data_IF_271013871044
#
_entry.id   IF_271013871044
#
_cell.length_a   1.000
_cell.length_b   1.000
_cell.length_c   1.000
_cell.angle_alpha   90.00
_cell.angle_beta   90.00
_cell.angle_gamma   90.00
#
_symmetry.space_group_name_H-M   'P 1'
#
loop_
_entity.id
_entity.type
_entity.pdbx_description
1 polymer ?
#
# COMPACT_ATOMS: atom_id res chain seq x y z
N UNK A 1 -19.92 23.70 0.01
CA UNK A 1 -18.72 23.52 -0.83
C UNK A 1 -19.13 22.41 -1.46
N UNK A 2 -19.22 22.32 -2.92
CA UNK A 2 -19.17 20.80 -3.77
C UNK A 2 -17.47 20.48 -4.06
N UNK A 3 -17.23 19.03 -3.98
CA UNK A 3 -16.16 18.26 -4.34
C UNK A 3 -16.47 17.51 -5.67
N UNK A 4 -15.67 18.30 -6.84
CA UNK A 4 -15.45 17.64 -7.85
C UNK A 4 -14.23 16.86 -8.15
N UNK A 5 -14.48 15.71 -8.98
CA UNK A 5 -12.93 14.80 -8.94
C UNK A 5 -13.22 14.92 -10.61
N UNK A 6 -11.14 14.84 -10.74
CA UNK A 6 -11.14 14.47 -12.10
C UNK A 6 -9.98 12.93 -12.42
N UNK A 7 -10.29 12.39 -11.22
CA UNK A 7 -9.78 11.23 -11.23
C UNK A 7 -9.90 9.95 -11.93
N UNK A 8 -9.60 9.00 -12.93
CA UNK A 8 -10.40 8.22 -14.32
C UNK A 8 -10.98 6.88 -12.82
N UNK A 9 -12.06 7.11 -13.82
CA UNK A 9 -12.72 6.14 -13.21
C UNK A 9 -12.45 4.79 -13.68
N UNK A 10 -12.55 3.43 -12.95
CA UNK A 10 -12.03 2.16 -13.37
C UNK A 10 -13.51 1.49 -13.78
N UNK A 11 -14.83 1.89 -13.66
CA UNK A 11 -15.41 1.10 -13.73
C UNK A 11 -16.04 -0.11 -12.82
N UNK A 12 -15.31 0.08 -11.78
CA UNK A 12 -15.28 -1.09 -10.87
C UNK A 12 -15.69 -0.30 -9.47
N UNK A 13 -16.22 -1.59 -8.41
CA UNK A 13 -16.68 -1.19 -6.99
C UNK A 13 -16.75 -2.04 -6.20
N UNK A 14 -15.80 -1.63 -4.86
CA UNK A 14 -15.53 -2.72 -3.77
C UNK A 14 -16.15 -1.80 -2.69
N UNK A 15 -16.83 -2.74 -1.51
CA UNK A 15 -17.53 -2.26 -0.33
C UNK A 15 -18.62 -1.35 -1.01
N UNK A 16 -18.88 -0.99 -2.05
CA UNK A 16 -20.09 0.35 -2.27
C UNK A 16 -19.59 1.32 -2.85
N UNK A 17 -18.12 1.73 -3.07
CA UNK A 17 -17.00 2.97 -3.11
C UNK A 17 -16.43 2.15 -4.07
N UNK A 18 -16.83 3.66 -5.31
CA UNK A 18 -16.16 4.20 -6.77
C UNK A 18 -14.57 3.57 -6.34
N UNK A 19 -14.39 2.49 -7.24
CA UNK A 19 -12.40 2.43 -7.87
C UNK A 19 -12.09 3.34 -8.60
N UNK A 20 -10.76 3.74 -8.02
CA UNK A 20 -9.87 5.07 -9.36
C UNK A 20 -9.29 3.36 -9.88
N UNK A 21 -8.62 4.10 -11.35
CA UNK A 21 -7.58 3.73 -12.14
C UNK A 21 -6.26 4.15 -11.21
N UNK A 22 -5.07 2.99 -11.18
CA UNK A 22 -3.55 3.29 -11.13
C UNK A 22 -2.93 3.20 -12.51
N UNK A 23 -1.86 4.09 -12.29
CA UNK A 23 -1.08 3.62 -13.32
C UNK A 23 -0.81 2.05 -13.84
N UNK A 24 -0.75 1.23 -12.58
CA UNK A 24 -0.74 -0.18 -12.78
C UNK A 24 -1.99 -0.85 -12.69
N UNK A 25 -1.97 -1.77 -14.16
CA UNK A 25 -3.16 -2.83 -14.18
C UNK A 25 -3.53 -3.10 -13.29
N UNK A 26 -4.72 -3.99 -12.83
CA UNK A 26 -5.14 -4.28 -11.56
C UNK A 26 -5.13 -4.26 -10.36
N UNK A 27 -4.55 -2.76 -10.39
CA UNK A 27 -4.35 -1.75 -9.27
C UNK A 27 -5.55 -0.69 -9.11
N UNK A 28 -6.32 -0.70 -8.05
CA UNK A 28 -6.96 0.49 -8.11
C UNK A 28 -7.04 0.82 -6.76
N UNK A 29 -7.95 2.14 -6.44
CA UNK A 29 -7.76 3.08 -4.92
C UNK A 29 -9.51 3.40 -4.83
N UNK A 30 -9.24 3.68 -3.73
CA UNK A 30 -10.41 4.73 -3.43
C UNK A 30 -9.52 6.12 -2.55
N UNK A 31 -10.69 7.08 -2.35
CA UNK A 31 -9.95 8.29 -1.77
C UNK A 31 -11.33 8.45 -0.82
N UNK A 32 -10.91 8.61 0.53
CA UNK A 32 -12.08 9.32 1.32
C UNK A 32 -11.46 10.55 1.90
N UNK A 33 -12.06 11.27 2.37
CA UNK A 33 -11.86 12.61 3.34
C UNK A 33 -12.87 12.34 4.71
N UNK A 34 -12.37 12.33 5.64
CA UNK A 34 -12.73 12.25 7.00
C UNK A 34 -12.70 13.46 7.34
N UNK A 35 -11.92 13.95 7.36
CA UNK A 35 -12.47 15.42 8.00
C UNK A 35 -11.62 16.51 7.17
N UNK A 36 -12.64 18.01 7.24
CA UNK A 36 -11.39 19.09 6.62
C UNK A 36 -11.80 20.17 7.48
N UNK A 37 -10.83 20.84 7.71
CA UNK A 37 -10.74 21.85 9.03
C UNK A 37 -9.93 23.13 8.35
N UNK A 38 -10.47 24.37 9.40
CA UNK A 38 -9.50 25.83 8.92
C UNK A 38 -9.70 26.36 10.42
N UNK A 39 -9.37 27.50 10.74
CA UNK A 39 -8.98 28.35 11.80
C UNK A 39 -10.13 28.83 12.11
N UNK A 40 -10.64 28.22 13.46
CA UNK A 40 -12.31 29.12 14.05
C UNK A 40 -13.52 28.27 12.87
N UNK A 41 -13.27 27.28 12.43
CA UNK A 41 -14.47 26.59 11.80
C UNK A 41 -13.92 25.21 11.64
N UNK A 42 -15.33 24.50 11.26
CA UNK A 42 -15.53 23.21 11.48
C UNK A 42 -16.33 22.69 9.92
N UNK A 43 -16.35 21.60 9.20
CA UNK A 43 -17.02 20.72 8.80
C UNK A 43 -18.44 19.71 9.40
N UNK A 44 -19.20 20.11 8.34
CA UNK A 44 -20.46 18.61 8.63
C UNK A 44 -20.28 17.43 8.07
N UNK A 45 -19.06 17.25 7.58
CA UNK A 45 -18.46 16.11 7.10
C UNK A 45 -18.79 15.03 8.30
N UNK A 46 -19.44 13.85 7.92
CA UNK A 46 -20.02 12.58 8.96
C UNK A 46 -18.32 11.49 9.37
N UNK A 47 -19.02 11.11 10.27
CA UNK A 47 -17.82 10.24 10.92
C UNK A 47 -17.57 9.27 9.79
N UNK A 48 -18.24 9.07 8.99
CA UNK A 48 -17.97 7.59 7.67
C UNK A 48 -17.06 8.25 6.49
N UNK A 49 -16.83 9.47 6.40
CA UNK A 49 -16.22 10.63 5.38
C UNK A 49 -17.20 10.42 4.67
N UNK A 50 -15.96 11.15 3.29
CA UNK A 50 -16.70 11.53 2.02
C UNK A 50 -15.82 10.66 1.00
N UNK A 51 -16.19 9.65 0.94
CA UNK A 51 -15.75 8.30 -0.47
C UNK A 51 -15.62 9.31 -2.12
N UNK A 52 -14.91 10.27 -2.13
CA UNK A 52 -15.29 10.91 -3.63
C UNK A 52 -15.84 10.11 -4.61
N UNK A 53 -16.77 10.32 -5.38
CA UNK A 53 -16.90 9.65 -6.78
C UNK A 53 -18.15 8.86 -6.47
N UNK A 54 -18.52 8.66 -5.12
CA UNK A 54 -19.56 7.72 -4.93
C UNK A 54 -20.73 8.41 -5.12
N UNK A 55 -21.00 9.23 -5.33
CA UNK A 55 -22.30 10.15 -5.62
C UNK A 55 -21.79 11.35 -6.74
N UNK A 56 -22.71 11.71 -7.79
CA UNK A 56 -22.72 12.94 -8.51
C UNK A 56 -22.55 14.28 -8.05
N UNK A 57 -23.11 13.90 -6.98
CA UNK A 57 -22.87 15.62 -6.06
C UNK A 57 -22.73 15.13 -4.50
N UNK A 58 -21.43 15.64 -4.46
CA UNK A 58 -20.60 15.49 -3.20
C UNK A 58 -20.52 17.22 -2.54
N UNK A 59 -21.54 17.25 -1.73
CA UNK A 59 -20.56 18.60 -0.62
C UNK A 59 -20.91 18.43 0.83
N UNK A 60 -20.05 19.67 1.09
CA UNK A 60 -20.10 19.75 2.62
C UNK A 60 -20.30 20.69 3.11
N UNK A 61 -20.16 21.66 4.56
CA UNK A 61 -21.08 22.78 5.07
C UNK A 61 -19.64 23.84 5.79
N UNK A 62 -19.34 24.89 5.93
CA UNK A 62 -18.35 25.39 6.13
C UNK A 62 -19.73 25.68 7.82
N UNK A 63 -18.77 25.72 9.25
CA UNK A 63 -19.36 26.21 10.14
C UNK A 63 -18.70 27.33 11.16
N UNK A 64 -18.75 27.81 11.60
CA UNK A 64 -17.66 28.65 12.21
C UNK A 64 -17.90 27.86 14.00
N UNK A 65 -16.94 28.38 14.72
CA UNK A 65 -17.02 27.30 16.20
C UNK A 65 -17.95 28.40 16.79
N UNK A 66 -18.17 29.41 16.36
CA UNK A 66 -19.12 30.32 17.21
C UNK A 66 -19.19 31.94 16.27
N UNK A 67 -20.54 32.24 16.57
CA UNK A 67 -20.80 33.90 16.31
C UNK A 67 -19.84 34.68 16.79
N UNK A 68 -19.58 34.90 18.00
CA UNK A 68 -18.33 36.03 18.08
C UNK A 68 -17.15 35.97 17.45
N UNK A 69 -16.66 34.49 17.39
CA UNK A 69 -15.58 34.10 17.45
C UNK A 69 -15.33 34.92 15.63
N UNK A 70 -16.43 34.33 14.41
CA UNK A 70 -16.77 35.08 13.25
C UNK A 70 -16.73 36.73 13.09
N UNK A 71 -17.49 37.17 14.12
CA UNK A 71 -17.32 38.33 14.12
C UNK A 71 -15.91 39.22 14.38
N UNK A 72 -15.60 38.71 15.47
CA UNK A 72 -13.81 38.95 15.41
C UNK A 72 -12.77 39.15 14.14
N UNK A 73 -13.01 37.44 13.58
CA UNK A 73 -12.06 37.65 12.67
C UNK A 73 -12.64 38.95 11.43
N UNK A 74 -13.82 38.62 10.70
CA UNK A 74 -14.56 39.56 10.21
C UNK A 74 -14.18 41.13 10.40
N UNK A 75 -14.17 41.56 11.41
CA UNK A 75 -13.96 42.86 12.45
C UNK A 75 -12.12 43.36 12.33
N UNK A 76 -11.49 42.16 12.12
CA UNK A 76 -10.01 42.41 12.12
C UNK A 76 -9.16 41.64 10.54
N UNK A 77 -10.95 41.98 10.10
CA UNK A 77 -9.98 41.35 8.40
C UNK A 77 -9.67 42.71 7.62
N UNK A 78 -8.29 42.69 7.01
CA UNK A 78 -7.83 44.23 6.29
C UNK A 78 -8.18 44.59 5.01
N UNK A 79 -9.32 44.69 4.87
CA UNK A 79 -10.00 45.01 3.41
C UNK A 79 -11.30 45.64 3.50
N UNK A 80 -11.30 46.45 2.58
CA UNK A 80 -12.86 47.19 2.80
C UNK A 80 -13.87 46.41 2.35
N UNK A 81 -13.84 45.00 2.11
CA UNK A 81 -14.85 43.90 1.99
C UNK A 81 -14.35 42.78 3.12
N UNK A 82 -15.36 42.85 4.34
CA UNK A 82 -15.10 42.04 6.03
C UNK A 82 -15.30 41.10 5.40
N UNK A 83 -14.90 39.92 5.33
CA UNK A 83 -14.57 38.33 5.03
C UNK A 83 -13.89 37.57 6.11
N UNK A 84 -14.95 36.58 6.62
CA UNK A 84 -14.07 35.67 7.82
C UNK A 84 -12.56 35.26 7.09
N UNK A 85 -11.20 35.83 7.65
CA UNK A 85 -10.02 34.93 7.07
C UNK A 85 -10.26 34.11 7.90
N UNK A 86 -10.40 32.52 7.54
CA UNK A 86 -10.38 31.37 8.26
C UNK A 86 -8.91 30.59 7.89
N UNK A 87 -8.08 31.48 7.60
CA UNK A 87 -6.45 30.81 7.39
C UNK A 87 -6.63 29.66 6.35
N UNK A 88 -6.14 28.73 6.24
CA UNK A 88 -5.66 27.99 5.47
C UNK A 88 -6.69 26.20 5.34
N UNK A 89 -6.84 25.86 4.68
CA UNK A 89 -7.66 24.53 4.38
C UNK A 89 -6.57 23.30 5.05
N UNK A 90 -7.17 22.41 5.86
CA UNK A 90 -6.63 21.31 6.42
C UNK A 90 -7.36 20.28 5.89
N UNK A 91 -7.16 19.08 5.86
CA UNK A 91 -8.10 17.62 5.66
C UNK A 91 -7.05 16.79 5.97
N UNK A 92 -8.02 15.56 5.99
CA UNK A 92 -7.34 14.15 6.71
C UNK A 92 -7.94 13.34 5.28
N UNK A 93 -6.83 12.70 4.80
CA UNK A 93 -7.37 11.32 3.90
C UNK A 93 -7.00 10.34 3.82
N UNK A 94 -8.29 9.33 3.23
CA UNK A 94 -7.93 7.80 3.74
C UNK A 94 -7.68 7.53 1.75
N UNK A 95 -6.49 6.32 1.22
CA UNK A 95 -6.34 6.02 0.19
C UNK A 95 -5.95 4.99 0.79
N UNK A 96 -7.01 3.77 0.16
CA UNK A 96 -6.81 2.66 0.19
C UNK A 96 -6.77 1.67 -1.29
N UNK A 97 -5.92 1.18 -1.16
CA UNK A 97 -5.55 0.38 -2.56
C UNK A 97 -5.92 -1.33 -2.98
N UNK A 98 -6.58 -1.50 -3.92
CA UNK A 98 -7.52 -2.56 -4.27
C UNK A 98 -6.56 -3.58 -5.11
N UNK A 99 -6.36 -4.76 -5.28
CA UNK A 99 -5.63 -5.36 -6.51
C UNK A 99 -7.06 -6.72 -6.98
N UNK A 100 -6.57 -6.77 -8.14
CA UNK A 100 -7.44 -8.28 -8.59
C UNK A 100 -7.27 -8.85 -9.34
N UNK A 101 -7.44 -10.19 -10.32
CA UNK A 101 -6.54 -10.84 -11.13
C UNK A 101 -5.79 -10.16 -12.45
N UNK A 102 -5.93 -9.31 -13.08
CA UNK A 102 -5.25 -8.70 -13.74
C UNK A 102 -3.77 -7.71 -12.97
N UNK A 103 -3.62 -7.67 -11.84
CA UNK A 103 -2.75 -6.91 -10.95
C UNK A 103 -1.54 -7.84 -11.57
N UNK A 104 -0.53 -7.25 -12.07
CA UNK A 104 0.76 -7.75 -12.47
C UNK A 104 2.56 -7.08 -12.31
N UNK A 105 2.37 -6.51 -11.25
CA UNK A 105 3.73 -5.35 -11.14
C UNK A 105 4.88 -6.00 -11.51
N UNK A 106 5.58 -4.92 -12.07
CA UNK A 106 7.18 -5.42 -12.50
C UNK A 106 7.73 -4.64 -10.83
N UNK A 107 9.17 -5.36 -10.72
CA UNK A 107 9.88 -4.92 -9.37
C UNK A 107 10.30 -3.41 -9.54
N UNK A 108 9.90 -2.77 -8.32
CA UNK A 108 9.99 -1.36 -8.22
C UNK A 108 9.21 -0.21 -9.21
N UNK A 109 8.01 -0.89 -9.24
CA UNK A 109 7.30 -0.15 -10.18
C UNK A 109 6.57 0.83 -9.67
N UNK A 110 6.85 2.00 -9.85
CA UNK A 110 6.20 3.44 -9.24
C UNK A 110 4.38 4.04 -9.49
N UNK A 111 3.60 3.42 -8.60
CA UNK A 111 2.32 4.31 -8.90
C UNK A 111 2.16 5.53 -8.51
N UNK A 112 1.25 6.01 -10.19
CA UNK A 112 0.72 7.35 -10.38
C UNK A 112 -0.66 6.90 -10.14
N UNK A 113 -1.44 8.27 -9.98
CA UNK A 113 -2.71 8.42 -10.07
C UNK A 113 -3.36 9.49 -11.28
N UNK A 114 -3.87 8.70 -12.25
CA UNK A 114 -4.05 8.96 -13.57
C UNK A 114 -5.33 9.92 -13.30
N UNK A 115 -5.32 11.11 -14.21
CA UNK A 115 -6.63 12.67 -14.08
C UNK A 115 -6.97 13.00 -15.50
N UNK A 116 -8.26 13.47 -15.50
CA UNK A 116 -8.60 14.11 -16.74
C UNK A 116 -8.13 15.32 -16.63
N UNK A 117 -7.39 16.18 -15.25
CA UNK A 117 -6.90 17.30 -15.60
C UNK A 117 -5.95 17.17 -14.78
N UNK A 118 -5.22 18.43 -14.33
CA UNK A 118 -4.02 18.93 -13.54
C UNK A 118 -4.23 18.85 -12.40
N UNK A 119 -5.08 17.95 -11.47
CA UNK A 119 -6.14 17.85 -10.00
C UNK A 119 -6.42 16.86 -10.04
N UNK A 120 -6.60 16.11 -8.83
CA UNK A 120 -7.34 14.80 -8.60
C UNK A 120 -8.91 15.58 -7.84
N UNK A 121 -9.05 16.19 -7.25
CA UNK A 121 -10.04 17.12 -6.69
C UNK A 121 -10.15 18.60 -6.36
N UNK A 122 -11.00 18.93 -6.26
CA UNK A 122 -11.21 20.38 -6.13
C UNK A 122 -12.58 21.26 -4.92
N UNK A 123 -12.66 21.58 -4.51
CA UNK A 123 -13.71 22.37 -3.37
C UNK A 123 -13.54 23.45 -4.18
N UNK A 124 -15.06 23.95 -4.91
CA UNK A 124 -16.05 25.15 -5.52
C UNK A 124 -17.22 25.44 -4.77
N UNK A 125 -17.46 26.52 -4.59
CA UNK A 125 -18.53 26.98 -3.96
C UNK A 125 -18.90 27.72 -5.23
N UNK A 126 -20.37 27.29 -5.34
CA UNK A 126 -21.36 27.71 -6.45
C UNK A 126 -22.41 28.82 -6.14
N UNK A 127 -22.38 29.75 -6.60
CA UNK A 127 -23.63 30.80 -5.77
C UNK A 127 -23.43 31.12 -5.02
N UNK A 128 -21.47 31.84 -4.85
CA UNK A 128 -20.91 32.39 -3.24
C UNK A 128 -22.11 33.84 -2.91
N UNK A 129 -22.88 34.20 -3.69
CA UNK A 129 -23.28 35.22 -3.39
C UNK A 129 -22.93 36.78 -3.87
N UNK A 130 -23.91 37.53 -4.60
CA UNK A 130 -24.00 38.92 -4.80
C UNK A 130 -22.96 39.37 -4.32
N UNK A 131 -21.71 39.44 -5.38
CA UNK A 131 -20.46 40.15 -5.31
C UNK A 131 -19.13 39.87 -4.71
N UNK A 132 -19.64 38.36 -4.78
CA UNK A 132 -18.67 37.57 -4.66
C UNK A 132 -18.87 36.20 -5.50
N UNK A 133 -16.92 36.66 -6.00
CA UNK A 133 -16.27 35.72 -7.25
C UNK A 133 -16.51 34.00 -6.26
N UNK A 134 -16.39 33.37 -6.85
CA UNK A 134 -16.31 31.89 -7.05
C UNK A 134 -15.07 31.34 -7.91
N UNK A 135 -14.08 30.93 -6.54
CA UNK A 135 -13.06 30.36 -7.18
C UNK A 135 -12.94 28.72 -6.95
N UNK A 136 -12.17 27.53 -7.35
CA UNK A 136 -11.42 26.52 -6.95
C UNK A 136 -10.50 26.31 -6.13
N UNK A 137 -10.50 25.78 -4.77
CA UNK A 137 -9.63 25.44 -4.77
C UNK A 137 -9.27 23.53 -5.09
N UNK A 138 -8.24 23.70 -5.73
CA UNK A 138 -7.21 22.72 -6.53
C UNK A 138 -6.36 21.72 -5.71
N UNK A 139 -6.87 20.66 -5.31
CA UNK A 139 -5.94 19.41 -4.81
C UNK A 139 -5.67 18.93 -5.67
N UNK A 140 -3.99 18.22 -5.74
CA UNK A 140 -3.19 17.28 -5.86
C UNK A 140 -1.95 17.05 -5.59
N UNK A 141 -1.71 15.72 -5.68
CA UNK A 141 -0.67 14.88 -5.08
C UNK A 141 -0.40 13.91 -5.34
N UNK A 142 0.79 13.43 -5.44
CA UNK A 142 1.48 11.96 -5.78
C UNK A 142 2.03 11.17 -4.99
N UNK A 143 2.24 9.96 -5.25
CA UNK A 143 2.39 9.15 -4.38
C UNK A 143 4.10 8.39 -4.67
N UNK A 144 4.73 9.39 -3.92
CA UNK A 144 6.39 9.73 -4.38
C UNK A 144 7.02 8.34 -4.04
N UNK A 145 6.47 7.97 -2.87
CA UNK A 145 7.41 6.79 -2.20
C UNK A 145 6.46 5.82 -2.09
N UNK A 146 5.67 5.34 -2.48
CA UNK A 146 4.42 4.11 -3.01
C UNK A 146 5.21 3.16 -3.84
N UNK A 147 5.98 2.05 -3.48
CA UNK A 147 6.91 1.49 -4.50
C UNK A 147 6.36 -0.04 -4.64
N UNK A 148 6.07 -0.71 -5.64
CA UNK A 148 5.67 -2.34 -5.44
C UNK A 148 6.52 -2.92 -5.43
N UNK A 149 7.09 -3.71 -4.79
CA UNK A 149 8.18 -4.90 -4.53
C UNK A 149 7.63 -6.29 -4.63
N UNK A 150 8.62 -7.18 -5.23
CA UNK A 150 8.42 -8.53 -5.49
C UNK A 150 9.59 -9.36 -4.79
N UNK A 151 9.29 -10.13 -4.60
CA UNK A 151 8.38 -11.35 -4.50
C UNK A 151 7.25 -10.91 -3.28
N UNK A 152 6.10 -10.70 -3.55
CA UNK A 152 5.14 -10.41 -2.21
C UNK A 152 4.95 -11.30 -1.16
N UNK A 153 6.25 -13.00 -0.95
CA UNK A 153 5.75 -13.40 -0.08
C UNK A 153 6.80 -12.70 1.33
N UNK A 154 5.93 -12.33 2.06
CA UNK A 154 7.06 -11.80 3.44
C UNK A 154 7.85 -12.70 4.28
N UNK A 155 7.52 -13.93 4.33
CA UNK A 155 8.32 -14.74 5.04
C UNK A 155 8.07 -16.48 4.40
N UNK A 156 9.30 -16.93 4.59
CA UNK A 156 9.55 -18.45 4.50
C UNK A 156 10.47 -19.24 5.72
N UNK A 157 9.41 -20.07 5.80
CA UNK A 157 10.04 -21.40 7.01
C UNK A 157 10.28 -22.30 6.46
N UNK A 158 11.06 -22.96 7.41
CA UNK A 158 11.27 -24.20 6.46
C UNK A 158 10.27 -25.29 8.27
N UNK A 159 9.83 -26.38 7.70
CA UNK A 159 8.78 -27.14 8.29
C UNK A 159 8.49 -28.45 8.06
N UNK A 160 8.26 -29.22 9.22
CA UNK A 160 8.98 -31.16 9.18
C UNK A 160 9.37 -31.55 10.85
N UNK A 161 9.26 -32.76 10.71
CA UNK A 161 9.82 -33.52 11.87
C UNK A 161 10.61 -33.38 12.20
N UNK A 162 12.06 -33.05 11.22
CA UNK A 162 13.13 -33.06 11.46
C UNK A 162 13.63 -31.38 11.81
N UNK A 163 12.98 -30.67 11.34
CA UNK A 163 13.57 -29.34 11.60
C UNK A 163 13.49 -28.61 12.80
N UNK A 164 14.15 -27.88 13.15
CA UNK A 164 14.51 -26.81 14.23
C UNK A 164 15.10 -25.54 13.80
N UNK A 165 14.22 -24.43 13.55
CA UNK A 165 14.08 -23.24 13.04
C UNK A 165 14.63 -23.43 11.68
N UNK A 166 15.83 -22.55 11.59
CA UNK A 166 16.11 -23.47 9.83
C UNK A 166 16.89 -24.61 9.85
N UNK A 167 17.45 -25.07 10.80
CA UNK A 167 18.00 -26.51 10.03
C UNK A 167 17.31 -27.40 10.17
N UNK A 168 17.40 -28.34 9.28
CA UNK A 168 17.23 -29.93 9.19
C UNK A 168 18.28 -30.51 9.57
N UNK A 169 17.61 -31.20 10.78
CA UNK A 169 18.66 -32.51 11.31
C UNK A 169 18.48 -33.95 10.48
N UNK A 170 19.52 -34.22 9.98
CA UNK A 170 19.70 -35.06 8.86
C UNK A 170 19.64 -36.77 9.56
N UNK A 171 20.15 -36.23 10.86
CA UNK A 171 20.02 -38.03 11.78
C UNK A 171 21.22 -37.99 11.98
N UNK A 172 21.78 -39.74 12.21
CA UNK A 172 23.25 -39.92 12.85
C UNK A 172 23.39 -41.28 11.86
N UNK A 173 24.46 -41.63 10.94
CA UNK A 173 24.34 -42.61 10.54
C UNK A 173 26.50 -43.17 10.49
N UNK A 174 25.93 -44.49 10.62
CA UNK A 174 27.05 -45.01 9.98
C UNK A 174 28.00 -45.12 9.20
N UNK A 175 29.07 -45.32 8.48
CA UNK A 175 29.69 -45.45 6.77
C UNK A 175 29.21 -46.54 6.48
N UNK A 176 28.29 -47.46 6.93
CA UNK A 176 27.82 -48.56 6.10
C UNK A 176 26.95 -48.26 5.87
N UNK A 177 25.60 -47.29 6.54
CA UNK A 177 24.21 -47.39 6.22
C UNK A 177 24.26 -46.20 4.91
N UNK A 178 25.51 -45.48 4.53
CA UNK A 178 25.01 -44.86 3.73
C UNK A 178 25.62 -45.01 2.35
N UNK A 179 26.57 -46.18 2.13
CA UNK A 179 27.04 -46.95 0.71
C UNK A 179 26.06 -46.65 -0.28
N UNK A 180 24.70 -46.89 -0.17
CA UNK A 180 24.14 -46.75 -0.96
C UNK A 180 22.94 -45.51 -1.32
N UNK A 181 23.30 -44.43 -0.51
CA UNK A 181 22.79 -43.82 0.12
C UNK A 181 21.83 -44.02 1.37
N UNK A 182 21.28 -42.60 1.90
CA UNK A 182 20.65 -42.61 3.45
C UNK A 182 19.47 -42.57 2.86
N UNK A 183 18.36 -42.75 4.26
CA UNK A 183 16.75 -42.49 4.03
C UNK A 183 16.94 -40.93 3.84
N UNK A 184 16.00 -40.30 2.67
CA UNK A 184 15.68 -39.22 2.48
C UNK A 184 14.85 -38.50 3.80
N UNK A 185 15.31 -37.27 4.51
CA UNK A 185 14.82 -36.87 5.44
C UNK A 185 13.67 -35.87 4.97
N UNK A 186 12.40 -35.46 4.46
CA UNK A 186 11.60 -34.96 4.25
C UNK A 186 11.25 -33.38 5.13
N UNK A 187 11.43 -31.97 4.38
CA UNK A 187 11.22 -30.96 5.09
C UNK A 187 10.38 -30.00 4.35
N UNK A 188 9.69 -29.25 4.31
CA UNK A 188 8.78 -28.18 3.78
C UNK A 188 9.30 -27.05 3.75
N UNK A 189 9.42 -26.01 2.43
CA UNK A 189 10.00 -24.83 2.76
C UNK A 189 8.12 -24.17 2.78
N UNK A 190 7.75 -23.15 4.14
CA UNK A 190 6.19 -22.72 3.82
C UNK A 190 6.69 -21.20 3.45
N UNK A 191 5.90 -20.94 2.88
CA UNK A 191 5.76 -19.06 2.64
C UNK A 191 5.00 -18.60 2.84
N UNK A 192 4.51 -17.86 3.87
CA UNK A 192 3.82 -17.11 4.63
C UNK A 192 3.57 -15.60 3.63
N UNK A 193 2.08 -14.74 4.31
CA UNK A 193 1.67 -13.48 3.69
C UNK A 193 1.84 -13.53 2.05
N UNK A 194 1.56 -14.75 1.27
CA UNK A 194 1.87 -13.83 0.10
C UNK A 194 0.87 -13.70 -0.94
N UNK A 195 0.75 -12.43 -1.47
CA UNK A 195 -0.16 -12.04 -2.71
C UNK A 195 0.39 -12.72 -3.56
N UNK A 196 -0.53 -12.82 -4.40
CA UNK A 196 -0.87 -13.23 -5.81
C UNK A 196 0.39 -14.29 -5.98
N UNK A 197 1.18 -15.38 -5.81
CA UNK A 197 1.72 -16.02 -6.13
C UNK A 197 1.33 -16.64 -7.59
N UNK A 198 2.04 -16.73 -8.63
CA UNK A 198 1.94 -17.00 -9.99
C UNK A 198 2.53 -18.29 -9.96
N UNK A 199 3.97 -18.62 -10.08
CA UNK A 199 4.93 -19.45 -9.77
C UNK A 199 5.84 -19.30 -8.65
N UNK A 200 6.23 -20.51 -8.15
CA UNK A 200 6.76 -20.21 -7.01
C UNK A 200 8.34 -21.23 -7.83
N UNK A 201 9.43 -20.49 -7.51
CA UNK A 201 10.85 -20.82 -7.62
C UNK A 201 11.75 -20.81 -7.16
N UNK A 202 12.73 -22.20 -6.68
CA UNK A 202 13.05 -21.92 -5.26
C UNK A 202 14.42 -22.69 -6.21
N UNK A 203 15.37 -21.53 -5.60
CA UNK A 203 16.87 -21.73 -6.35
C UNK A 203 18.08 -22.17 -4.59
N UNK A 204 18.34 -23.20 -4.56
CA UNK A 204 19.31 -23.55 -3.91
C UNK A 204 20.76 -23.58 -4.27
N UNK A 205 21.48 -22.63 -3.40
CA UNK A 205 23.06 -22.61 -3.34
C UNK A 205 23.48 -22.37 -2.27
N UNK A 206 25.10 -23.02 -2.77
CA UNK A 206 25.79 -23.30 -1.77
C UNK A 206 27.22 -22.41 -1.54
N UNK A 207 28.23 -22.60 -0.65
CA UNK A 207 29.52 -22.06 -0.85
C UNK A 207 30.15 -23.00 -0.99
N UNK A 208 30.04 -24.61 -0.70
CA UNK A 208 30.71 -26.02 -0.64
C UNK A 208 29.76 -26.73 -0.87
N UNK A 209 30.43 -27.67 -2.65
CA UNK A 209 29.70 -28.49 -3.27
C UNK A 209 30.97 -29.79 -2.98
N UNK A 210 30.17 -30.74 -3.71
CA UNK A 210 30.95 -32.10 -3.57
C UNK A 210 31.80 -31.95 -4.68
N UNK A 211 32.97 -32.36 -4.39
CA UNK A 211 34.01 -32.52 -5.46
C UNK A 211 34.19 -33.64 -6.84
N UNK A 212 33.67 -34.80 -6.34
CA UNK A 212 32.76 -35.60 -7.13
C UNK A 212 31.79 -35.26 -8.06
N UNK A 213 30.53 -35.23 -7.18
CA UNK A 213 29.27 -34.94 -8.05
C UNK A 213 28.90 -33.56 -7.24
N UNK A 214 28.76 -32.07 -7.78
CA UNK A 214 28.48 -31.42 -8.12
C UNK A 214 27.05 -30.79 -7.35
N UNK A 215 26.15 -32.22 -8.01
CA UNK A 215 24.86 -32.20 -7.41
C UNK A 215 24.68 -31.83 -5.51
N UNK A 216 25.95 -32.45 -5.08
CA UNK A 216 26.13 -32.79 -3.41
C UNK A 216 26.50 -31.61 -2.93
N UNK A 217 25.58 -31.35 -1.64
CA UNK A 217 25.93 -29.87 -1.01
C UNK A 217 27.56 -30.53 0.24
N UNK A 218 28.58 -29.70 0.05
CA UNK A 218 29.61 -30.35 0.60
C UNK A 218 29.76 -29.77 2.20
N UNK A 219 29.90 -31.24 2.91
CA UNK A 219 30.30 -30.95 4.33
C UNK A 219 30.86 -29.26 4.71
N UNK A 220 30.20 -28.86 5.25
CA UNK A 220 31.27 -27.29 5.81
C UNK A 220 31.91 -27.50 6.92
N UNK A 221 31.55 -28.43 7.70
CA UNK A 221 32.64 -28.50 8.76
C UNK A 221 33.82 -28.62 8.86
N UNK A 222 34.58 -28.22 9.64
CA UNK A 222 36.12 -28.09 9.75
C UNK A 222 36.76 -28.94 11.25
N UNK A 223 37.96 -29.50 11.01
CA UNK A 223 38.20 -30.56 12.23
C UNK A 223 38.60 -31.98 11.69
N UNK A 224 39.27 -32.89 12.66
CA UNK A 224 40.14 -33.89 12.55
C UNK A 224 38.64 -34.90 12.41
N UNK A 225 37.38 -34.55 13.15
CA UNK A 225 36.61 -35.78 13.77
C UNK A 225 35.26 -35.27 12.54
N UNK A 226 35.95 -34.45 11.11
CA UNK A 226 34.85 -34.29 10.24
C UNK A 226 34.90 -35.16 9.28
N UNK A 227 33.31 -35.81 9.05
CA UNK A 227 32.73 -36.82 7.96
C UNK A 227 33.29 -36.59 6.61
N UNK A 228 34.44 -37.49 5.49
CA UNK A 228 34.68 -36.65 4.80
C UNK A 228 34.20 -38.00 3.15
N UNK A 229 34.15 -37.51 2.32
CA UNK A 229 33.52 -38.67 1.43
C UNK A 229 31.71 -38.75 0.74
N UNK A 230 31.16 -37.46 2.04
CA UNK A 230 29.57 -37.83 1.57
C UNK A 230 29.11 -36.22 1.93
N UNK A 231 28.39 -36.09 1.05
CA UNK A 231 27.89 -34.77 0.54
C UNK A 231 26.23 -35.05 1.01
N UNK A 232 25.26 -33.66 0.56
CA UNK A 232 23.72 -33.78 1.09
C UNK A 232 23.21 -33.74 0.06
#
# INVERSE_FOLDING_TARGET
MNIEHKMVDSGKSYGGHKLFNTSVPGLYYTLAISNIWSAYTYTDINSSGIYIGDSTNQSFNWRGESEQKLYWSCNNANSSKKYWAVGGVMQTLTIEFYTDTDFNPTTNQRVTLPKTDGYLYSFKTYNAGTGIKSYFLKIDFDLTDIVLTNPTCFTAVLTGKSVSGSTVKMGEYAPGQIKNGATPVPFDISLKNCVRVGDIETKLSSGKLGTENKQLLGNTLTGSDTAKGVGY
#
